data_IF_751773746992
#
_entry.id   IF_751773746992
#
_cell.length_a   1.000
_cell.length_b   1.000
_cell.length_c   1.000
_cell.angle_alpha   90.00
_cell.angle_beta   90.00
_cell.angle_gamma   90.00
#
_symmetry.space_group_name_H-M   'P 1'
#
loop_
_entity.id
_entity.type
_entity.pdbx_description
1 polymer ?
#
# COMPACT_ATOMS: atom_id res chain seq x y z
N UNK A 1 -0.35 28.31 -25.74
CA UNK A 1 0.51 27.67 -26.44
C UNK A 1 0.98 26.66 -26.82
N UNK A 2 0.72 25.75 -25.59
CA UNK A 2 1.44 24.52 -25.54
C UNK A 2 0.90 23.07 -25.17
N UNK A 3 -0.52 23.36 -25.68
CA UNK A 3 -1.60 22.13 -25.71
C UNK A 3 -2.02 21.84 -27.12
N UNK A 4 -1.21 21.69 -28.23
CA UNK A 4 -1.20 21.49 -29.41
C UNK A 4 -0.22 20.74 -29.77
N UNK A 5 0.89 19.91 -29.56
CA UNK A 5 2.00 19.34 -29.17
C UNK A 5 1.87 18.06 -28.88
N UNK A 6 1.89 17.92 -28.05
CA UNK A 6 1.53 16.44 -27.15
C UNK A 6 0.69 16.02 -27.96
N UNK A 7 -0.67 15.71 -28.30
CA UNK A 7 -1.73 15.30 -28.59
C UNK A 7 -1.54 15.04 -30.44
N UNK A 8 -1.39 16.20 -30.47
CA UNK A 8 -1.04 16.09 -32.41
C UNK A 8 0.51 14.92 -32.65
N UNK A 9 1.58 15.03 -31.99
CA UNK A 9 2.38 13.85 -31.34
C UNK A 9 1.82 12.57 -31.33
N UNK A 10 0.77 12.68 -30.68
CA UNK A 10 0.56 11.21 -30.01
C UNK A 10 -0.20 10.88 -31.37
N UNK A 11 -1.76 11.66 -32.16
CA UNK A 11 -2.10 11.34 -32.91
C UNK A 11 -1.52 10.86 -34.19
N UNK A 12 -0.15 12.16 -34.60
CA UNK A 12 1.18 11.37 -35.76
C UNK A 12 1.76 10.19 -35.42
N UNK A 13 1.87 9.43 -33.62
CA UNK A 13 2.86 8.51 -33.51
C UNK A 13 1.85 7.20 -33.53
N UNK A 14 0.22 7.51 -33.27
CA UNK A 14 -0.48 6.27 -33.32
C UNK A 14 -0.63 5.69 -34.95
N UNK A 15 -0.56 7.14 -35.88
CA UNK A 15 -1.12 6.31 -37.42
C UNK A 15 0.49 5.42 -37.61
N UNK A 16 1.63 5.51 -36.97
CA UNK A 16 2.88 4.48 -37.22
C UNK A 16 2.61 3.47 -36.56
N UNK A 17 2.19 3.21 -35.12
CA UNK A 17 2.63 2.20 -34.30
C UNK A 17 1.06 1.77 -33.27
N UNK A 18 0.39 0.82 -33.49
CA UNK A 18 -0.57 0.57 -33.24
C UNK A 18 -0.37 0.01 -31.51
N UNK A 19 0.74 0.12 -31.16
CA UNK A 19 0.99 -0.16 -29.72
C UNK A 19 0.89 0.55 -28.87
N UNK A 20 0.80 1.43 -29.33
CA UNK A 20 1.23 3.44 -29.00
C UNK A 20 -0.47 3.60 -28.24
N UNK A 21 -1.55 3.42 -29.10
CA UNK A 21 -2.75 3.31 -28.30
C UNK A 21 -3.01 2.38 -27.40
N UNK A 22 -2.07 1.30 -27.17
CA UNK A 22 -2.48 -0.04 -26.20
C UNK A 22 -1.63 0.37 -24.93
N UNK A 23 -0.54 1.54 -25.02
CA UNK A 23 0.51 1.81 -23.86
C UNK A 23 -0.41 3.08 -23.42
N UNK A 24 -0.99 4.28 -24.05
CA UNK A 24 -1.74 4.98 -23.64
C UNK A 24 -3.33 4.34 -22.73
N UNK A 25 -3.50 3.74 -23.09
CA UNK A 25 -5.01 3.22 -22.52
C UNK A 25 -4.76 2.40 -21.02
N UNK A 26 -3.42 1.78 -21.52
CA UNK A 26 -2.32 0.71 -20.31
C UNK A 26 -2.14 2.04 -19.44
N UNK A 27 -1.88 2.38 -19.62
CA UNK A 27 -1.25 3.86 -18.62
C UNK A 27 -2.33 4.56 -18.01
N UNK A 28 -3.44 5.05 -19.18
CA UNK A 28 -4.53 6.10 -18.27
C UNK A 28 -4.94 4.93 -17.46
N UNK A 29 -5.65 3.59 -17.70
CA UNK A 29 -6.64 2.44 -17.19
C UNK A 29 -5.72 2.70 -15.42
N UNK A 30 -4.38 2.20 -15.42
CA UNK A 30 -3.55 2.64 -14.10
C UNK A 30 -3.79 3.84 -13.94
N UNK A 31 -3.90 5.09 -13.81
CA UNK A 31 -4.37 6.31 -13.27
C UNK A 31 -5.31 6.43 -12.82
N UNK A 32 -6.75 5.79 -13.98
CA UNK A 32 -8.28 5.19 -13.34
C UNK A 32 -8.50 4.68 -12.88
N UNK A 33 -7.66 3.44 -12.52
CA UNK A 33 -7.62 2.92 -11.33
C UNK A 33 -7.45 3.31 -9.60
N UNK A 34 -6.47 4.45 -9.79
CA UNK A 34 -6.02 5.40 -8.65
C UNK A 34 -6.89 6.26 -7.81
N UNK A 35 -7.70 6.75 -9.10
CA UNK A 35 -8.95 7.84 -9.15
C UNK A 35 -9.57 6.78 -8.21
N UNK A 36 -10.30 5.71 -8.79
CA UNK A 36 -11.53 4.77 -8.07
C UNK A 36 -11.43 3.99 -7.12
N UNK A 37 -9.70 3.82 -6.80
CA UNK A 37 -9.78 2.55 -5.53
C UNK A 37 -10.34 3.35 -4.38
N UNK A 38 -9.89 4.54 -3.68
CA UNK A 38 -11.23 4.53 -2.53
C UNK A 38 -12.33 4.91 -2.38
N UNK A 39 -12.80 5.35 -4.13
CA UNK A 39 -14.38 5.26 -3.79
C UNK A 39 -14.92 3.69 -4.22
N UNK A 40 -14.66 2.98 -5.28
CA UNK A 40 -14.94 1.71 -5.50
C UNK A 40 -14.27 0.65 -5.52
N UNK A 41 -13.71 0.26 -4.82
CA UNK A 41 -12.78 -0.76 -5.14
C UNK A 41 -12.70 -1.89 -6.11
N UNK A 42 -13.93 -2.67 -6.03
CA UNK A 42 -14.25 -3.40 -6.73
C UNK A 42 -14.25 -3.13 -8.93
N UNK A 43 -14.93 -2.09 -8.52
CA UNK A 43 -14.66 -1.32 -9.97
C UNK A 43 -13.56 -0.67 -10.34
N UNK A 44 -12.32 -0.25 -9.49
CA UNK A 44 -10.86 -0.16 -9.54
C UNK A 44 -10.42 -1.21 -9.86
N UNK A 45 -10.72 -2.28 -9.50
CA UNK A 45 -9.78 -3.73 -9.22
C UNK A 45 -10.52 -4.21 -11.19
N UNK A 46 -11.52 -4.11 -11.52
CA UNK A 46 -11.90 -4.58 -12.89
C UNK A 46 -10.99 -4.08 -14.01
N UNK A 47 -10.45 -2.37 -13.50
CA UNK A 47 -9.96 -1.70 -14.09
C UNK A 47 -8.09 -1.96 -14.13
N UNK A 48 -7.75 -2.38 -12.78
CA UNK A 48 -6.70 -3.11 -12.99
C UNK A 48 -6.11 -4.13 -13.54
N UNK A 49 -7.28 -5.18 -13.54
CA UNK A 49 -7.27 -6.38 -14.24
C UNK A 49 -7.05 -5.99 -15.56
N UNK A 50 -7.92 -5.00 -17.15
CA UNK A 50 -7.80 -4.51 -17.52
C UNK A 50 -6.64 -4.32 -18.08
N UNK A 51 -6.00 -3.33 -17.25
CA UNK A 51 -4.75 -2.81 -17.51
C UNK A 51 -3.63 -4.31 -17.13
N UNK A 52 -3.77 -5.36 -16.60
CA UNK A 52 -2.80 -6.60 -16.69
C UNK A 52 -2.85 -7.16 -17.92
N UNK A 53 -4.41 -7.43 -18.38
CA UNK A 53 -4.13 -7.67 -20.01
C UNK A 53 -3.88 -6.85 -21.12
N UNK A 54 -3.73 -6.00 -21.07
CA UNK A 54 -3.27 -4.75 -22.09
C UNK A 54 -1.76 -4.95 -21.88
N UNK A 55 -1.07 -5.05 -20.92
CA UNK A 55 0.21 -5.24 -20.52
C UNK A 55 0.50 -6.40 -20.81
N UNK A 56 -0.11 -7.59 -21.14
CA UNK A 56 0.75 -8.99 -22.37
C UNK A 56 1.40 -8.29 -23.90
N UNK A 57 0.32 -7.39 -24.67
CA UNK A 57 0.95 -7.49 -25.81
C UNK A 57 2.44 -6.12 -25.64
N UNK A 58 2.37 -5.48 -24.96
CA UNK A 58 2.93 -4.63 -24.48
C UNK A 58 4.60 -5.51 -24.38
N UNK A 59 4.61 -6.77 -23.08
CA UNK A 59 5.74 -7.30 -22.63
C UNK A 59 6.05 -8.18 -24.06
N UNK A 60 5.24 -8.45 -24.86
CA UNK A 60 5.53 -9.59 -25.69
C UNK A 60 6.67 -8.61 -27.11
N UNK A 61 5.99 -7.86 -27.31
CA UNK A 61 6.75 -6.65 -28.04
C UNK A 61 8.10 -6.67 -27.50
N UNK A 62 8.42 -6.00 -26.70
CA UNK A 62 9.66 -5.52 -25.41
C UNK A 62 10.47 -6.89 -25.03
N UNK A 63 9.99 -8.12 -25.39
CA UNK A 63 10.75 -9.22 -24.49
C UNK A 63 11.94 -9.27 -24.67
N UNK A 64 12.79 -9.50 -25.76
CA UNK A 64 14.01 -8.88 -25.68
C UNK A 64 15.08 -7.87 -24.94
N UNK A 65 13.98 -7.01 -24.82
CA UNK A 65 14.73 -5.96 -24.11
C UNK A 65 14.45 -6.00 -22.48
N UNK A 66 13.41 -6.89 -22.23
CA UNK A 66 12.88 -6.51 -20.92
C UNK A 66 13.47 -7.67 -20.21
N UNK A 67 14.20 -8.85 -21.40
CA UNK A 67 15.11 -10.17 -20.67
C UNK A 67 16.47 -9.83 -20.60
N UNK A 68 16.81 -8.41 -21.32
CA UNK A 68 18.27 -8.48 -21.73
C UNK A 68 18.84 -8.01 -19.52
N UNK A 69 17.58 -6.99 -19.34
CA UNK A 69 17.98 -6.72 -17.59
C UNK A 69 17.45 -7.22 -16.58
N UNK A 70 18.22 -8.16 -16.58
CA UNK A 70 17.53 -9.43 -15.01
C UNK A 70 17.61 -8.45 -14.24
N UNK A 71 17.93 -7.54 -13.98
CA UNK A 71 17.64 -6.81 -12.29
C UNK A 71 15.93 -6.27 -12.50
N UNK A 72 15.58 -5.95 -13.49
CA UNK A 72 14.19 -5.16 -13.40
C UNK A 72 13.59 -6.68 -13.15
N UNK A 73 13.66 -7.59 -13.63
CA UNK A 73 12.50 -8.75 -13.50
C UNK A 73 12.53 -9.40 -12.27
N UNK A 74 13.50 -9.04 -11.26
CA UNK A 74 13.62 -9.93 -9.83
C UNK A 74 12.29 -9.09 -8.71
N UNK A 75 11.50 -8.13 -9.02
CA UNK A 75 10.38 -7.68 -8.26
C UNK A 75 9.42 -7.51 -9.19
N UNK A 76 8.99 -8.18 -10.47
CA UNK A 76 7.89 -8.59 -10.88
C UNK A 76 7.90 -10.46 -10.88
N UNK A 77 9.06 -11.11 -11.11
CA UNK A 77 8.55 -12.80 -10.46
C UNK A 77 8.14 -12.78 -8.84
N UNK A 78 9.00 -11.71 -8.16
CA UNK A 78 8.42 -12.30 -6.78
C UNK A 78 7.69 -11.84 -6.50
N UNK A 79 6.59 -10.34 -7.03
CA UNK A 79 5.57 -10.50 -7.14
C UNK A 79 4.51 -11.71 -7.95
N UNK A 80 4.99 -12.83 -8.57
CA UNK A 80 4.12 -13.46 -9.39
C UNK A 80 4.60 -15.09 -8.18
N UNK A 81 5.97 -14.85 -8.03
CA UNK A 81 5.79 -16.28 -6.93
C UNK A 81 5.17 -15.89 -5.63
N UNK A 82 5.16 -15.16 -4.95
CA UNK A 82 4.35 -14.88 -3.59
C UNK A 82 2.84 -14.68 -3.76
N UNK A 83 2.43 -14.14 -5.37
CA UNK A 83 1.34 -14.48 -5.71
C UNK A 83 0.63 -16.38 -5.82
N UNK A 84 1.42 -16.50 -6.59
CA UNK A 84 1.46 -18.41 -7.07
C UNK A 84 1.41 -18.94 -5.43
N UNK A 85 2.40 -18.32 -4.42
CA UNK A 85 2.03 -19.30 -3.00
C UNK A 85 1.00 -19.34 -2.37
N UNK A 86 -0.10 -17.96 -2.36
CA UNK A 86 -1.13 -17.63 -1.78
C UNK A 86 -2.26 -18.27 -2.72
N UNK A 87 -1.99 -18.81 -4.00
CA UNK A 87 -3.29 -19.79 -4.64
C UNK A 87 -3.26 -20.60 -4.53
N UNK A 88 -1.95 -21.17 -4.21
CA UNK A 88 -1.72 -22.80 -4.26
C UNK A 88 -1.70 -23.45 -3.05
N UNK A 89 -1.19 -22.61 -1.57
CA UNK A 89 -2.02 -22.76 -0.41
C UNK A 89 -3.40 -23.23 -0.37
N UNK A 90 -4.01 -22.31 -0.63
CA UNK A 90 -5.65 -22.10 -0.45
C UNK A 90 -6.09 -23.38 -1.90
N UNK A 91 -5.30 -23.99 -3.11
CA UNK A 91 -5.82 -25.38 -3.56
C UNK A 91 -5.07 -26.30 -2.64
N UNK A 92 -4.04 -26.22 -1.74
CA UNK A 92 -4.02 -27.39 -1.02
C UNK A 92 -4.76 -27.63 0.26
N UNK A 93 -4.86 -26.44 0.74
CA UNK A 93 -5.43 -26.52 2.65
C UNK A 93 -7.06 -26.45 2.31
N UNK A 94 -7.96 -25.80 1.68
CA UNK A 94 -9.12 -25.14 1.44
C UNK A 94 -9.87 -26.79 1.21
N UNK A 95 -10.20 -26.77 2.58
CA UNK A 95 -11.62 -28.02 2.94
C UNK A 95 -13.00 -28.31 2.57
N UNK A 96 -13.80 -28.86 1.82
CA UNK A 96 -14.73 -28.75 1.24
C UNK A 96 -15.62 -28.70 2.35
N UNK A 97 -16.65 -27.63 2.53
CA UNK A 97 -17.65 -27.25 3.79
C UNK A 97 -17.12 -26.15 4.39
N UNK A 98 -15.79 -25.61 4.10
CA UNK A 98 -15.24 -25.25 4.80
C UNK A 98 -16.13 -23.82 5.69
N UNK A 99 -15.60 -23.50 6.91
CA UNK A 99 -16.32 -22.26 7.23
C UNK A 99 -15.68 -21.01 7.04
N UNK A 100 -14.58 -21.36 6.50
CA UNK A 100 -13.47 -20.39 6.67
C UNK A 100 -13.37 -19.68 4.84
N UNK A 101 -14.67 -20.36 4.20
CA UNK A 101 -14.38 -19.89 2.96
C UNK A 101 -14.48 -18.39 2.35
N UNK A 102 -14.50 -17.77 3.07
CA UNK A 102 -14.32 -16.23 2.97
C UNK A 102 -12.78 -15.93 3.23
N UNK A 103 -12.18 -16.35 4.25
CA UNK A 103 -11.31 -16.03 4.43
C UNK A 103 -9.86 -16.71 3.29
N UNK A 104 -10.46 -17.61 3.14
CA UNK A 104 -9.87 -18.07 1.81
C UNK A 104 -9.69 -17.84 0.31
N UNK A 105 -10.96 -17.45 0.26
CA UNK A 105 -11.58 -16.52 -0.98
C UNK A 105 -10.34 -15.04 -0.97
N UNK A 106 -10.33 -14.04 0.12
CA UNK A 106 -9.74 -13.23 0.69
C UNK A 106 -7.86 -13.94 -0.06
N UNK A 107 -7.32 -14.88 0.43
CA UNK A 107 -5.68 -14.73 0.23
C UNK A 107 -6.04 -15.13 -1.29
N UNK A 108 -6.90 -15.84 -1.97
CA UNK A 108 -6.94 -16.20 -3.39
C UNK A 108 -6.97 -14.66 -4.07
N UNK A 109 -7.77 -13.44 -3.77
CA UNK A 109 -8.02 -13.02 -4.10
C UNK A 109 -6.74 -11.87 -4.17
N UNK A 110 -6.19 -11.74 -3.14
CA UNK A 110 -4.62 -11.02 -2.76
C UNK A 110 -3.66 -11.54 -3.41
N UNK A 111 -3.76 -12.74 -3.76
CA UNK A 111 -2.88 -13.67 -4.86
C UNK A 111 -2.81 -12.80 -6.42
N UNK A 112 -4.08 -13.03 -7.11
CA UNK A 112 -4.12 -12.33 -7.82
C UNK A 112 -3.58 -11.02 -8.22
N UNK A 113 -4.28 -10.19 -7.49
CA UNK A 113 -3.97 -8.98 -7.91
C UNK A 113 -2.30 -8.50 -7.51
N UNK A 114 -1.64 -9.54 -7.15
CA UNK A 114 -0.17 -9.55 -6.89
C UNK A 114 0.46 -10.58 -8.48
N UNK A 115 -0.35 -10.88 -9.12
CA UNK A 115 -0.25 -12.03 -10.29
C UNK A 115 -0.40 -10.74 -11.22
N UNK A 116 -1.53 -9.74 -11.39
CA UNK A 116 -1.95 -8.95 -12.17
C UNK A 116 -0.26 -7.88 -12.13
N UNK A 117 -0.32 -7.47 -10.64
CA UNK A 117 0.67 -6.41 -10.79
C UNK A 117 2.17 -7.00 -11.43
N UNK A 118 2.90 -8.00 -11.04
CA UNK A 118 3.78 -8.56 -11.71
C UNK A 118 3.62 -8.01 -13.53
N UNK A 119 2.82 -8.34 -14.32
CA UNK A 119 2.25 -8.41 -15.52
C UNK A 119 2.68 -6.85 -15.98
N UNK A 120 1.58 -5.80 -14.84
CA UNK A 120 1.88 -4.29 -15.12
C UNK A 120 2.58 -3.90 -14.87
N UNK A 121 3.99 -4.23 -13.86
CA UNK A 121 5.24 -3.74 -13.77
C UNK A 121 6.27 -4.22 -14.37
N UNK A 122 6.02 -5.42 -14.79
CA UNK A 122 7.06 -5.84 -16.42
C UNK A 122 6.57 -4.39 -17.09
N UNK A 123 5.47 -5.02 -17.78
CA UNK A 123 5.31 -3.54 -18.58
C UNK A 123 5.76 -1.95 -18.69
N UNK A 124 5.49 -2.13 -17.30
CA UNK A 124 5.92 -0.09 -16.98
C UNK A 124 7.58 0.05 -17.15
N UNK A 125 8.14 -1.11 -16.82
CA UNK A 125 9.63 -1.37 -17.36
C UNK A 125 10.25 -1.22 -18.45
N UNK A 126 9.38 -1.26 -19.51
CA UNK A 126 9.20 -1.15 -21.15
C UNK A 126 9.92 0.70 -21.67
N UNK A 127 10.90 0.35 -22.68
CA UNK A 127 10.94 2.00 -23.13
C UNK A 127 9.86 2.98 -23.50
N UNK A 128 8.83 2.32 -23.84
CA UNK A 128 7.78 3.29 -24.34
C UNK A 128 7.07 3.80 -23.15
N UNK A 129 7.08 2.89 -21.95
CA UNK A 129 6.63 3.35 -20.76
C UNK A 129 7.55 4.45 -20.22
N UNK A 130 8.85 4.54 -20.06
CA UNK A 130 9.71 5.47 -19.54
C UNK A 130 9.65 6.94 -21.02
N UNK A 131 9.51 6.62 -21.71
CA UNK A 131 9.32 7.90 -22.55
C UNK A 131 7.78 9.08 -22.43
N UNK A 132 6.78 7.82 -21.93
CA UNK A 132 5.68 8.32 -21.78
C UNK A 132 5.30 9.44 -20.07
N UNK A 133 6.80 9.43 -19.42
CA UNK A 133 5.95 10.88 -18.44
C UNK A 133 6.34 11.77 -18.51
N UNK A 134 5.03 12.00 -19.02
CA UNK A 134 4.46 13.57 -19.16
C UNK A 134 3.96 14.14 -17.35
N UNK A 135 4.15 15.56 -17.95
CA UNK A 135 3.68 16.40 -16.77
C UNK A 135 2.39 16.08 -15.82
N UNK A 136 1.61 15.54 -17.34
CA UNK A 136 0.21 15.44 -16.66
C UNK A 136 -0.38 14.53 -15.71
N UNK A 137 0.82 13.33 -15.66
CA UNK A 137 0.88 12.57 -14.68
C UNK A 137 0.92 13.04 -13.12
N UNK A 138 1.43 14.08 -13.02
CA UNK A 138 2.13 14.27 -11.79
C UNK A 138 0.07 14.90 -11.59
N UNK A 139 0.04 16.18 -12.79
CA UNK A 139 -1.52 16.91 -12.26
C UNK A 139 -2.35 15.81 -12.01
N UNK A 140 -2.76 14.82 -12.50
CA UNK A 140 -3.61 13.82 -12.47
C UNK A 140 -3.61 13.20 -10.83
N UNK A 141 -2.26 12.89 -10.80
CA UNK A 141 -1.88 12.17 -9.48
C UNK A 141 -2.45 12.68 -8.38
N UNK A 142 -1.96 14.81 -8.45
CA UNK A 142 -2.45 15.55 -7.23
C UNK A 142 -4.16 15.79 -7.66
N UNK A 143 -4.31 15.89 -8.27
CA UNK A 143 -6.32 15.72 -8.67
C UNK A 143 -6.84 14.87 -7.87
N UNK A 144 -6.32 13.95 -8.46
CA UNK A 144 -6.76 12.32 -7.39
C UNK A 144 -7.14 12.48 -6.35
N UNK A 145 -5.84 12.87 -5.72
CA UNK A 145 -5.58 12.77 -3.85
C UNK A 145 -6.54 14.23 -3.46
N UNK A 146 -6.32 15.03 -4.08
CA UNK A 146 -7.58 16.21 -3.94
C UNK A 146 -9.02 15.75 -3.82
N UNK A 147 -9.12 15.31 -4.86
CA UNK A 147 -10.65 14.73 -4.94
C UNK A 147 -10.77 13.66 -3.76
N UNK A 148 -10.15 12.47 -3.41
CA UNK A 148 -10.05 11.58 -2.40
C UNK A 148 -10.28 12.45 -1.28
N UNK A 149 -9.38 13.50 -0.73
CA UNK A 149 -9.74 14.33 0.26
C UNK A 149 -10.91 15.47 0.70
N UNK A 150 -11.51 15.25 -0.51
CA UNK A 150 -12.29 15.77 -0.52
C UNK A 150 -14.09 15.15 -0.76
N UNK A 151 -13.79 14.02 -0.94
CA UNK A 151 -14.69 12.69 -0.64
C UNK A 151 -15.06 12.44 0.88
N UNK A 152 -12.99 12.22 1.42
CA UNK A 152 -13.29 12.16 2.99
C UNK A 152 -13.91 13.07 3.99
N UNK A 153 -14.02 14.37 3.34
CA UNK A 153 -14.54 15.47 4.22
C UNK A 153 -15.97 15.30 3.69
N UNK A 154 -16.41 14.75 2.79
CA UNK A 154 -18.10 14.95 2.28
C UNK A 154 -18.70 13.74 3.11
N UNK A 155 -17.80 12.61 3.34
CA UNK A 155 -18.30 11.86 4.20
C UNK A 155 -18.43 11.98 5.92
N UNK A 156 -17.44 12.83 6.35
CA UNK A 156 -17.32 13.25 7.55
C UNK A 156 -18.45 13.81 7.89
N UNK A 157 -18.96 14.79 7.17
CA UNK A 157 -19.58 16.53 7.40
C UNK A 157 -21.31 15.71 6.86
N UNK A 158 -21.60 14.47 6.12
CA UNK A 158 -22.59 13.90 6.36
C UNK A 158 -23.41 12.46 7.35
N UNK A 159 -22.18 12.51 8.18
CA UNK A 159 -22.11 11.33 9.16
C UNK A 159 -23.44 12.21 10.65
N UNK A 160 -23.99 11.33 10.77
CA UNK A 160 -24.47 11.86 12.36
C UNK A 160 -24.06 11.65 13.49
N UNK A 161 -22.43 11.49 13.96
CA UNK A 161 -21.84 11.60 14.78
C UNK A 161 -20.22 11.72 14.40
N UNK A 162 -19.88 13.32 13.63
CA UNK A 162 -18.93 13.35 13.17
C UNK A 162 -17.81 12.82 14.27
N UNK A 163 -17.64 12.85 15.50
CA UNK A 163 -16.43 12.75 16.30
C UNK A 163 -15.96 11.26 16.77
N UNK A 164 -17.74 10.51 16.39
CA UNK A 164 -17.08 9.07 16.17
C UNK A 164 -17.02 8.18 15.48
N UNK A 165 -17.36 8.77 13.87
CA UNK A 165 -17.84 8.49 12.63
C UNK A 165 -15.92 7.96 12.50
N UNK A 166 -15.68 6.49 11.69
CA UNK A 166 -14.60 6.38 11.29
C UNK A 166 -14.63 6.51 9.67
N UNK A 167 -13.85 7.16 8.81
CA UNK A 167 -14.20 7.24 7.30
C UNK A 167 -13.75 6.33 7.00
N UNK A 168 -14.44 5.25 5.94
CA UNK A 168 -14.06 3.86 5.91
C UNK A 168 -13.86 4.60 3.98
N UNK A 169 -14.33 5.32 3.61
CA UNK A 169 -14.26 5.73 2.04
C UNK A 169 -14.97 4.64 1.20
N UNK A 170 -14.50 3.99 0.15
CA UNK A 170 -14.79 3.03 -0.64
C UNK A 170 -14.81 1.61 -0.06
N UNK A 171 -13.80 1.50 1.26
CA UNK A 171 -13.47 -0.07 1.92
C UNK A 171 -14.31 -0.21 2.97
N UNK A 172 -13.91 -2.14 3.13
CA UNK A 172 -14.50 -2.10 4.26
C UNK A 172 -14.74 -1.78 5.51
N UNK A 173 -13.44 -1.67 6.19
CA UNK A 173 -13.22 -1.02 6.89
C UNK A 173 -11.81 0.33 7.26
N UNK A 174 -11.99 1.31 8.43
CA UNK A 174 -11.25 2.26 7.97
C UNK A 174 -9.76 1.89 7.84
N UNK A 175 -9.27 1.34 8.27
CA UNK A 175 -7.80 0.89 8.58
C UNK A 175 -7.34 0.23 7.02
N UNK A 176 -8.12 0.15 5.95
CA UNK A 176 -7.68 -0.37 4.67
C UNK A 176 -7.31 0.98 4.04
N UNK A 177 -8.60 1.89 4.21
CA UNK A 177 -8.59 3.20 3.68
C UNK A 177 -7.51 4.37 4.60
N UNK A 178 -6.72 3.96 5.36
CA UNK A 178 -6.19 4.48 5.68
C UNK A 178 -4.87 4.51 5.47
N UNK A 179 -4.54 3.14 5.14
CA UNK A 179 -3.19 2.52 4.09
C UNK A 179 -3.29 3.45 2.91
N UNK A 180 -4.31 2.91 2.39
CA UNK A 180 -4.67 3.51 1.21
C UNK A 180 -4.14 5.32 0.81
N UNK A 181 -4.87 5.93 1.91
CA UNK A 181 -4.47 7.31 1.87
C UNK A 181 -3.28 7.69 2.24
N UNK A 182 -2.62 6.88 2.63
CA UNK A 182 -1.16 6.89 3.05
C UNK A 182 -0.46 7.26 1.48
N UNK A 183 -0.82 5.77 0.80
CA UNK A 183 0.16 5.48 -0.12
C UNK A 183 -0.33 6.33 -1.60
N UNK A 184 -1.42 7.62 -1.58
CA UNK A 184 -2.25 8.36 -2.50
C UNK A 184 -1.40 9.83 -1.89
N UNK A 185 -1.30 9.76 -0.66
CA UNK A 185 -0.49 10.93 -0.26
C UNK A 185 1.04 11.26 -0.05
N UNK A 186 1.40 10.11 -0.33
CA UNK A 186 2.88 9.53 -0.46
C UNK A 186 3.37 9.93 -2.08
N UNK A 187 2.47 9.29 -2.95
CA UNK A 187 2.50 9.77 -4.40
C UNK A 187 2.02 11.27 -4.71
N UNK A 188 1.12 11.99 -4.48
CA UNK A 188 0.88 13.15 -4.37
C UNK A 188 1.76 13.96 -4.02
N UNK A 189 2.54 13.80 -2.98
CA UNK A 189 4.21 14.41 -2.37
C UNK A 189 4.94 14.10 -2.96
N UNK A 190 5.08 13.52 -3.83
CA UNK A 190 6.29 12.78 -4.93
C UNK A 190 6.13 14.07 -5.91
N UNK A 191 4.51 13.97 -6.90
CA UNK A 191 3.94 14.88 -8.02
C UNK A 191 4.20 16.38 -7.47
N UNK A 192 4.30 16.56 -6.29
CA UNK A 192 4.14 18.25 -6.18
C UNK A 192 6.14 18.01 -6.33
N UNK A 193 6.92 17.53 -5.93
CA UNK A 193 8.20 17.76 -6.01
C UNK A 193 8.57 17.63 -7.04
N UNK A 194 8.61 16.71 -7.70
CA UNK A 194 8.58 16.52 -9.51
C UNK A 194 7.83 17.65 -10.00
N UNK A 195 6.89 18.63 -10.08
CA UNK A 195 6.61 19.51 -10.83
C UNK A 195 7.85 21.01 -11.02
N UNK A 196 8.53 21.02 -9.67
CA UNK A 196 9.59 21.98 -9.66
C UNK A 196 8.86 23.13 -9.99
N UNK A 197 7.77 23.35 -8.97
CA UNK A 197 7.20 24.87 -8.52
C UNK A 197 7.69 25.85 -7.58
N UNK A 198 7.72 27.18 -8.39
CA UNK A 198 8.18 28.39 -7.30
C UNK A 198 8.06 28.51 -6.06
N UNK A 199 6.85 27.88 -5.26
CA UNK A 199 6.62 27.31 -3.65
C UNK A 199 6.47 25.90 -3.94
N UNK A 200 7.04 25.16 -4.03
CA UNK A 200 7.06 23.70 -4.01
C UNK A 200 7.37 23.11 -2.19
N UNK A 201 8.13 23.87 -1.86
CA UNK A 201 8.54 23.46 -0.06
C UNK A 201 7.12 23.52 0.85
N UNK A 202 6.37 25.00 0.11
CA UNK A 202 4.95 25.25 0.68
C UNK A 202 3.95 24.71 0.54
N UNK A 203 3.86 23.86 -0.87
CA UNK A 203 2.81 23.20 -1.48
C UNK A 203 2.83 21.83 -0.23
N UNK A 204 3.87 21.13 -0.79
CA UNK A 204 4.03 20.13 0.47
C UNK A 204 4.01 20.13 1.55
N UNK A 205 4.48 21.36 2.02
CA UNK A 205 3.83 21.01 3.69
C UNK A 205 2.28 21.71 3.96
N UNK A 206 1.75 21.98 3.00
CA UNK A 206 0.50 22.26 2.97
C UNK A 206 -0.62 21.34 2.77
N UNK A 207 0.11 20.32 1.64
CA UNK A 207 -0.63 19.24 1.26
C UNK A 207 -0.18 18.45 2.44
N UNK A 208 0.73 18.20 3.14
CA UNK A 208 1.01 17.21 4.31
C UNK A 208 0.08 17.53 5.42
N UNK A 209 -0.32 19.30 5.74
CA UNK A 209 -1.34 19.22 6.76
C UNK A 209 -2.55 18.63 6.27
N UNK A 210 -3.40 18.69 5.22
CA UNK A 210 -4.43 18.47 4.53
C UNK A 210 -4.60 16.84 4.31
N UNK A 211 -3.36 16.02 4.21
CA UNK A 211 -3.41 14.68 4.24
C UNK A 211 -3.35 14.60 5.83
N UNK A 212 -2.48 14.33 6.50
CA UNK A 212 -2.35 14.43 7.79
C UNK A 212 -4.10 14.26 8.47
N UNK A 213 -4.90 15.60 8.43
CA UNK A 213 -5.96 15.50 8.60
C UNK A 213 -6.95 14.47 8.23
N UNK A 214 -6.94 14.07 6.68
CA UNK A 214 -7.77 13.01 6.43
C UNK A 214 -7.50 12.44 6.57
N UNK A 215 -6.09 11.49 7.37
CA UNK A 215 -5.69 10.47 7.73
C UNK A 215 -6.25 10.15 8.90
N UNK A 216 -6.24 10.91 9.39
CA UNK A 216 -7.00 11.42 10.87
C UNK A 216 -7.96 11.13 11.43
N UNK A 217 -9.00 11.37 10.48
CA UNK A 217 -10.35 11.23 10.67
C UNK A 217 -10.79 10.06 10.20
N UNK A 218 -10.05 8.97 9.82
CA UNK A 218 -9.81 7.32 9.66
C UNK A 218 -10.12 6.93 10.97
N UNK A 219 -9.14 7.67 12.15
CA UNK A 219 -9.15 7.35 13.26
C UNK A 219 -7.98 5.90 13.17
N UNK A 220 -7.41 5.81 12.17
CA UNK A 220 -6.23 4.39 12.66
C UNK A 220 -5.05 4.97 13.11
N UNK A 221 -4.66 4.50 14.36
CA UNK A 221 -3.59 4.89 14.84
C UNK A 221 -2.20 4.92 13.69
N UNK A 222 -2.00 3.17 13.50
CA UNK A 222 -0.65 2.84 12.83
C UNK A 222 -0.62 4.27 11.49
N UNK A 223 -1.47 3.94 10.67
CA UNK A 223 -1.25 5.25 9.90
C UNK A 223 -1.14 7.01 10.16
N UNK A 224 -1.93 7.60 11.13
CA UNK A 224 -1.61 8.52 12.06
C UNK A 224 -0.46 9.03 12.24
N UNK A 225 0.63 7.77 13.35
CA UNK A 225 1.82 7.78 13.23
C UNK A 225 2.76 7.50 12.38
N UNK A 226 2.65 6.53 11.30
CA UNK A 226 3.57 6.51 10.23
C UNK A 226 3.72 7.05 9.25
N UNK A 227 2.47 7.81 9.15
CA UNK A 227 2.21 8.70 7.66
C UNK A 227 3.10 9.89 7.64
N UNK A 228 3.50 11.05 9.13
CA UNK A 228 4.81 11.56 9.55
C UNK A 228 5.79 11.49 8.81
N UNK A 229 6.33 10.17 9.28
CA UNK A 229 7.43 9.76 9.43
C UNK A 229 7.88 9.42 7.83
N UNK A 230 6.81 8.91 7.03
CA UNK A 230 7.32 8.46 5.93
C UNK A 230 6.92 9.68 4.86
N UNK A 231 6.60 10.60 5.10
CA UNK A 231 6.24 12.11 4.40
C UNK A 231 7.53 12.78 4.65
N UNK A 232 8.24 13.01 5.63
CA UNK A 232 9.43 13.65 6.55
C UNK A 232 10.74 12.31 5.87
N UNK A 233 10.41 11.38 5.99
CA UNK A 233 11.56 10.47 5.57
C UNK A 233 11.29 10.90 3.74
N UNK A 234 10.65 11.20 2.86
CA UNK A 234 10.43 11.30 1.77
C UNK A 234 11.11 13.06 1.10
N UNK A 235 10.59 13.67 1.94
CA UNK A 235 10.82 14.94 1.99
C UNK A 235 12.70 14.78 1.98
N UNK A 236 13.51 14.15 3.35
CA UNK A 236 14.67 13.63 3.92
C UNK A 236 15.17 13.64 2.41
N UNK A 237 14.57 12.56 2.09
CA UNK A 237 15.74 11.63 0.80
C UNK A 237 15.91 12.83 -0.57
N UNK A 238 14.80 13.60 -0.85
CA UNK A 238 14.63 14.27 -1.63
C UNK A 238 15.68 15.63 -1.49
N UNK A 239 15.68 16.11 -0.13
CA UNK A 239 16.64 17.11 0.20
C UNK A 239 17.49 17.32 0.78
N UNK A 240 18.06 15.71 1.45
CA UNK A 240 19.13 15.25 1.62
C UNK A 240 20.48 16.40 1.87
N UNK A 241 21.00 16.85 0.66
CA UNK A 241 22.07 17.71 0.19
C UNK A 241 22.26 19.05 0.13
N UNK A 242 20.66 19.84 0.88
CA UNK A 242 20.26 21.18 1.30
C UNK A 242 20.16 20.99 2.89
N UNK A 243 21.04 21.07 3.45
CA UNK A 243 21.04 21.17 5.15
C UNK A 243 19.98 22.43 5.71
N UNK A 244 20.49 23.49 4.82
CA UNK A 244 19.55 24.91 5.84
C UNK A 244 18.12 24.48 5.15
N UNK A 245 17.87 24.38 4.07
CA UNK A 245 16.13 23.68 3.46
C UNK A 245 15.70 22.72 4.31
N UNK A 246 16.91 21.60 4.43
CA UNK A 246 15.94 20.60 5.40
C UNK A 246 15.99 21.49 6.94
N UNK A 247 16.79 21.66 7.82
CA UNK A 247 16.70 21.93 9.34
C UNK A 247 15.84 22.87 9.13
N UNK A 248 15.10 23.59 8.36
CA UNK A 248 14.18 25.26 8.26
C UNK A 248 12.92 23.96 7.63
N UNK A 249 12.65 23.43 7.06
CA UNK A 249 11.77 22.82 6.55
C UNK A 249 11.18 21.42 7.77
N UNK A 250 12.11 20.78 8.61
CA UNK A 250 11.95 19.62 9.86
C UNK A 250 11.57 20.57 10.68
N UNK A 251 12.07 21.96 11.36
CA UNK A 251 11.17 22.88 12.45
C UNK A 251 9.75 23.25 11.95
N UNK A 252 9.55 23.29 10.93
CA UNK A 252 8.18 23.40 9.87
C UNK A 252 7.46 22.10 10.31
N UNK A 253 7.80 21.15 9.83
CA UNK A 253 6.79 19.88 10.20
C UNK A 253 6.39 19.61 11.76
N UNK A 254 7.53 19.70 12.93
CA UNK A 254 7.36 19.40 13.82
C UNK A 254 6.07 21.03 14.41
N UNK A 255 6.42 22.28 14.08
CA UNK A 255 5.74 22.92 14.35
C UNK A 255 3.96 22.40 13.57
N UNK A 256 3.94 22.51 12.38
CA UNK A 256 2.96 21.70 12.02
C UNK A 256 2.21 20.54 12.62
N UNK A 257 2.96 19.76 12.85
CA UNK A 257 2.42 18.46 13.56
C UNK A 257 1.87 18.91 14.90
N UNK A 258 2.50 19.70 15.37
CA UNK A 258 2.05 20.16 16.54
C UNK A 258 0.84 21.23 17.12
N UNK A 259 0.65 21.98 15.57
CA UNK A 259 -0.44 22.46 15.67
C UNK A 259 -1.55 21.36 14.86
N UNK A 260 -1.34 20.48 14.24
CA UNK A 260 -2.38 19.74 14.35
C UNK A 260 -2.83 19.16 15.07
N UNK A 261 -2.03 18.79 16.26
CA UNK A 261 -2.20 18.22 17.11
C UNK A 261 -3.61 19.02 17.94
N UNK A 262 -3.42 19.78 18.02
CA UNK A 262 -4.54 21.05 18.63
C UNK A 262 -6.12 20.47 18.41
N UNK A 263 -6.71 20.64 17.31
CA UNK A 263 -8.03 19.76 17.11
C UNK A 263 -8.06 18.60 17.42
N UNK A 264 -7.10 17.62 17.36
CA UNK A 264 -6.82 16.07 17.55
C UNK A 264 -7.17 15.58 18.35
N UNK A 265 -6.59 16.63 19.46
CA UNK A 265 -6.72 16.03 20.90
C UNK A 265 -7.70 15.24 21.60
N UNK A 266 -9.01 15.42 21.03
CA UNK A 266 -9.84 14.68 21.50
C UNK A 266 -9.81 13.13 21.50
N UNK A 267 -8.85 12.91 20.05
CA UNK A 267 -9.06 11.73 19.09
C UNK A 267 -7.60 11.07 19.40
N UNK A 268 -6.68 12.16 19.99
CA UNK A 268 -5.26 11.36 20.26
C UNK A 268 -5.73 11.04 21.88
N UNK A 269 -6.40 11.44 22.74
CA UNK A 269 -6.35 11.50 24.35
C UNK A 269 -7.23 9.81 24.55
N UNK A 270 -8.21 9.85 23.82
CA UNK A 270 -9.23 8.45 23.39
C UNK A 270 -8.45 7.08 22.92
N UNK A 271 -7.60 7.63 22.00
CA UNK A 271 -7.11 6.92 21.84
C UNK A 271 -5.59 5.98 22.95
N UNK A 272 -4.86 7.11 23.49
CA UNK A 272 -4.41 6.61 24.39
C UNK A 272 -4.77 6.36 25.50
N UNK A 273 -5.74 6.74 26.43
CA UNK A 273 -6.51 6.22 27.48
C UNK A 273 -7.20 4.82 27.18
N UNK A 274 -7.53 4.33 26.02
CA UNK A 274 -8.06 2.82 25.27
C UNK A 274 -6.84 2.13 25.48
N UNK A 275 -5.23 2.74 25.05
CA UNK A 275 -4.06 2.09 24.57
C UNK A 275 -3.92 1.37 26.56
N UNK A 276 -3.84 2.34 27.37
CA UNK A 276 -3.63 2.72 28.69
C UNK A 276 -4.12 1.15 29.77
N UNK A 277 -5.91 1.03 29.03
CA UNK A 277 -6.64 0.55 29.31
C UNK A 277 -6.53 -0.69 28.90
N UNK A 278 -6.35 -1.04 27.70
CA UNK A 278 -5.95 -2.66 27.17
C UNK A 278 -4.64 -3.01 27.63
N UNK A 279 -3.35 -2.01 28.03
CA UNK A 279 -2.11 -3.05 28.01
C UNK A 279 -2.19 -3.16 29.74
N UNK A 280 -3.17 -2.56 30.47
CA UNK A 280 -3.50 -2.58 32.09
C UNK A 280 -4.34 -4.06 31.93
N UNK A 281 -5.67 -4.36 31.46
CA UNK A 281 -6.15 -5.10 31.10
C UNK A 281 -5.56 -6.57 30.51
N UNK A 282 -4.38 -6.60 29.39
CA UNK A 282 -3.58 -7.56 29.19
C UNK A 282 -2.96 -8.28 30.76
N UNK A 283 -2.18 -7.05 30.98
CA UNK A 283 -1.43 -7.47 32.19
C UNK A 283 -2.48 -8.42 33.82
N UNK A 284 -3.54 -8.42 33.53
CA UNK A 284 -4.74 -9.14 34.35
C UNK A 284 -5.04 -10.53 33.79
N UNK A 285 -4.43 -10.92 32.76
CA UNK A 285 -4.47 -12.30 32.14
C UNK A 285 -6.31 -11.80 31.24
N UNK A 286 -5.89 -10.94 30.69
CA UNK A 286 -7.63 -10.33 29.89
C UNK A 286 -7.21 -9.52 28.83
N UNK A 287 -7.21 -10.67 27.48
CA UNK A 287 -6.79 -10.22 26.18
C UNK A 287 -7.95 -9.49 25.49
N UNK A 288 -9.03 -9.44 25.91
CA UNK A 288 -10.07 -9.17 25.12
C UNK A 288 -10.31 -7.52 24.87
N UNK A 289 -9.41 -7.17 24.37
CA UNK A 289 -9.14 -5.97 23.83
C UNK A 289 -8.57 -5.44 22.94
N UNK A 290 -8.60 -4.65 22.32
CA UNK A 290 -8.13 -4.02 20.61
C UNK A 290 -6.48 -4.61 20.55
N UNK A 291 -5.51 -4.29 21.87
CA UNK A 291 -4.00 -4.32 21.95
C UNK A 291 -3.68 -5.84 22.47
N UNK A 292 -4.78 -5.75 23.62
CA UNK A 292 -4.83 -7.44 23.89
C UNK A 292 -4.86 -8.82 23.23
N UNK A 293 -5.88 -8.27 22.54
CA UNK A 293 -6.04 -9.81 21.41
C UNK A 293 -5.03 -9.61 19.94
N UNK A 294 -4.43 -8.57 20.05
CA UNK A 294 -3.03 -8.32 18.88
C UNK A 294 -2.19 -9.13 19.53
N UNK A 295 -1.81 -9.21 20.52
CA UNK A 295 -0.60 -9.67 21.39
C UNK A 295 -1.43 -10.84 21.56
N UNK A 296 -2.17 -11.72 22.17
CA UNK A 296 -2.96 -13.21 21.88
C UNK A 296 -2.41 -13.50 20.71
N UNK A 297 -2.98 -12.60 19.58
CA UNK A 297 -2.96 -13.85 17.84
C UNK A 297 -1.48 -13.62 17.89
N UNK A 298 -0.23 -12.76 18.30
CA UNK A 298 0.65 -12.91 17.82
C UNK A 298 1.65 -13.80 18.20
N UNK A 299 1.05 -13.92 19.53
CA UNK A 299 1.65 -15.26 20.25
C UNK A 299 0.99 -16.61 19.90
N UNK A 300 -0.15 -16.99 19.80
CA UNK A 300 -1.11 -17.92 19.07
C UNK A 300 -0.61 -18.36 17.95
N UNK A 301 -0.72 -17.02 16.95
CA UNK A 301 -0.39 -17.29 15.29
C UNK A 301 1.26 -18.14 15.28
N UNK A 302 2.39 -17.64 16.60
CA UNK A 302 3.69 -18.18 16.64
C UNK A 302 3.66 -19.41 17.21
N UNK A 303 2.82 -19.84 17.78
CA UNK A 303 3.03 -21.08 18.74
C UNK A 303 1.80 -21.88 17.67
N UNK A 304 1.18 -22.01 16.94
CA UNK A 304 0.57 -22.74 15.55
C UNK A 304 1.40 -23.09 14.58
N UNK A 305 2.20 -21.90 14.54
CA UNK A 305 3.36 -21.90 13.14
C UNK A 305 3.98 -23.15 13.56
N UNK A 306 4.65 -23.19 14.94
CA UNK A 306 5.78 -24.24 15.23
C UNK A 306 5.56 -25.53 15.13
N UNK A 307 3.96 -25.33 14.92
CA UNK A 307 4.07 -26.90 14.96
C UNK A 307 3.46 -27.70 13.57
N UNK A 308 3.69 -26.85 12.37
CA UNK A 308 3.04 -26.54 11.16
C UNK A 308 4.15 -25.92 10.55
N UNK A 309 4.99 -26.25 10.32
CA UNK A 309 6.95 -25.54 9.65
C UNK A 309 6.46 -25.03 8.33
N UNK A 310 5.73 -26.43 7.63
CA UNK A 310 5.14 -26.62 5.98
C UNK A 310 3.73 -25.96 5.48
N UNK A 311 3.28 -25.39 6.64
CA UNK A 311 1.84 -24.72 6.44
C UNK A 311 0.99 -25.43 7.03
N UNK A 312 -0.39 -25.26 6.87
CA UNK A 312 -1.72 -25.82 7.71
C UNK A 312 -3.37 -24.74 7.20
N UNK A 313 -3.97 -25.77 6.91
CA UNK A 313 -5.40 -25.23 7.19
C UNK A 313 -5.69 -24.36 8.07
N UNK A 314 -6.44 -23.73 7.61
CA UNK A 314 -7.65 -22.41 8.46
C UNK A 314 -8.01 -23.19 10.24
N UNK A 315 -8.46 -24.10 9.63
CA UNK A 315 -8.86 -24.97 10.45
C UNK A 315 -8.58 -25.17 11.50
N UNK A 316 -6.90 -26.59 10.81
CA UNK A 316 -6.04 -26.84 11.83
C UNK A 316 -5.38 -25.67 12.41
N UNK A 317 -5.49 -24.58 11.78
CA UNK A 317 -4.92 -23.23 12.77
C UNK A 317 -6.23 -22.99 13.61
N UNK A 318 -6.95 -23.08 13.60
CA UNK A 318 -8.52 -22.44 14.43
C UNK A 318 -8.11 -23.63 15.83
N UNK A 319 -7.98 -25.07 15.52
CA UNK A 319 -8.32 -25.98 16.26
C UNK A 319 -6.87 -25.66 17.74
N UNK A 320 -5.78 -25.27 16.81
CA UNK A 320 -4.69 -25.07 17.57
C UNK A 320 -4.75 -23.97 18.51
N UNK A 321 -5.51 -22.81 17.96
CA UNK A 321 -5.45 -21.64 18.59
C UNK A 321 -6.62 -21.86 19.91
N UNK A 322 -7.72 -22.29 19.82
CA UNK A 322 -8.39 -23.20 20.66
C UNK A 322 -8.26 -23.65 21.54
N UNK A 323 -7.16 -24.81 21.45
CA UNK A 323 -6.29 -25.50 22.27
C UNK A 323 -5.60 -25.11 23.27
N UNK A 324 -4.37 -23.63 22.71
CA UNK A 324 -3.97 -23.01 23.20
C UNK A 324 -4.41 -21.89 24.21
N UNK A 325 -5.58 -21.58 24.16
CA UNK A 325 -6.66 -20.33 24.92
C UNK A 325 -7.41 -21.43 25.81
N UNK A 326 -7.66 -22.72 25.78
CA UNK A 326 -8.37 -23.25 26.98
C UNK A 326 -6.64 -23.40 28.08
N UNK A 327 -5.87 -23.65 27.41
CA UNK A 327 -4.59 -23.62 28.35
C UNK A 327 -3.84 -22.68 29.15
N UNK A 328 -4.00 -21.33 28.40
CA UNK A 328 -4.01 -20.00 28.67
C UNK A 328 -4.50 -19.02 28.61
N UNK A 329 -5.10 -18.60 29.44
CA UNK A 329 -6.62 -17.43 28.89
C UNK A 329 -6.08 -16.36 28.85
N UNK A 330 -4.79 -15.61 28.34
CA UNK A 330 -4.09 -14.46 28.11
C UNK A 330 -4.34 -15.05 26.40
N UNK A 331 -4.74 -16.05 26.05
CA UNK A 331 -4.65 -16.14 24.39
C UNK A 331 -6.08 -15.60 24.17
N UNK A 332 -7.55 -15.39 25.02
CA UNK A 332 -8.40 -16.01 24.95
C UNK A 332 -8.65 -14.73 23.53
N UNK A 333 -8.69 -13.41 23.43
CA UNK A 333 -8.85 -12.53 23.05
C UNK A 333 -8.23 -12.92 21.58
N UNK A 334 -7.42 -13.85 20.92
CA UNK A 334 -7.30 -14.34 19.55
C UNK A 334 -8.45 -15.24 19.06
N UNK A 335 -9.45 -15.34 20.03
CA UNK A 335 -10.52 -16.32 19.25
C UNK A 335 -11.34 -15.55 18.37
N UNK A 336 -11.68 -14.51 18.65
CA UNK A 336 -12.29 -13.70 17.67
C UNK A 336 -11.69 -13.29 16.57
N UNK A 337 -10.82 -13.75 16.23
CA UNK A 337 -10.29 -13.18 14.98
C UNK A 337 -9.66 -14.29 14.08
N UNK A 338 -9.68 -15.44 14.54
CA UNK A 338 -9.59 -16.79 13.95
C UNK A 338 -9.74 -16.99 12.45
N UNK A 339 -11.07 -16.51 11.91
CA UNK A 339 -12.10 -16.49 10.62
C UNK A 339 -11.47 -15.32 9.86
N UNK A 340 -10.58 -14.47 10.25
CA UNK A 340 -10.28 -13.45 9.73
C UNK A 340 -8.87 -13.32 9.10
N UNK A 341 -8.17 -12.93 10.21
CA UNK A 341 -6.37 -13.16 10.18
C UNK A 341 -5.91 -12.42 11.42
N UNK A 342 -4.69 -12.78 11.42
CA UNK A 342 -3.83 -12.45 12.95
C UNK A 342 -3.09 -10.78 12.75
N UNK A 343 -3.67 -10.24 12.23
CA UNK A 343 -3.03 -8.45 11.96
C UNK A 343 -1.64 -8.34 12.07
N UNK A 344 -1.25 -8.96 11.64
CA UNK A 344 0.84 -9.03 11.23
C UNK A 344 1.02 -10.29 10.07
N UNK A 345 1.25 -9.90 8.73
CA UNK A 345 1.75 -10.27 7.62
C UNK A 345 2.85 -11.47 7.73
N UNK A 346 3.64 -11.34 8.75
CA UNK A 346 4.75 -12.20 9.28
C UNK A 346 3.92 -13.32 9.36
N UNK A 347 3.45 -13.34 10.87
CA UNK A 347 2.89 -14.14 11.77
C UNK A 347 1.96 -14.58 11.19
N UNK A 348 0.81 -14.38 10.32
CA UNK A 348 -0.22 -14.51 9.87
C UNK A 348 0.55 -16.13 8.61
N UNK A 349 1.46 -15.31 7.90
CA UNK A 349 2.02 -15.84 6.49
C UNK A 349 2.82 -17.20 7.39
N UNK A 350 3.85 -17.49 8.29
CA UNK A 350 3.94 -18.07 9.14
C UNK A 350 3.42 -19.61 9.69
N UNK A 351 1.85 -18.85 10.43
CA UNK A 351 1.12 -19.66 10.96
C UNK A 351 0.94 -20.45 9.98
N UNK A 352 0.45 -19.91 8.57
CA UNK A 352 -0.77 -20.89 7.55
C UNK A 352 0.43 -21.27 6.28
N UNK A 353 1.20 -20.63 5.55
CA UNK A 353 1.69 -21.38 4.64
C UNK A 353 3.32 -21.71 5.01
N UNK A 354 4.06 -21.45 6.50
CA UNK A 354 5.37 -21.78 7.13
C UNK A 354 6.37 -21.14 6.62
N UNK A 355 7.79 -21.81 7.18
CA UNK A 355 8.71 -21.11 6.73
C UNK A 355 8.98 -20.85 5.22
N UNK A 356 8.25 -21.39 4.07
CA UNK A 356 8.86 -21.21 3.01
C UNK A 356 7.83 -20.02 2.50
N UNK A 357 6.81 -19.94 3.14
CA UNK A 357 5.84 -18.59 2.67
C UNK A 357 6.38 -17.35 3.01
N UNK A 358 7.06 -17.94 4.77
CA UNK A 358 8.23 -16.10 5.19
C UNK A 358 9.59 -15.75 4.36
N UNK A 359 9.83 -17.08 3.93
CA UNK A 359 11.01 -16.50 2.92
C UNK A 359 10.89 -16.05 1.51
N UNK A 360 9.53 -16.37 0.94
CA UNK A 360 8.95 -15.65 -0.21
C UNK A 360 8.25 -14.45 0.28
N UNK A 361 7.63 -14.41 1.46
CA UNK A 361 7.48 -12.74 1.96
C UNK A 361 8.85 -11.99 1.77
N UNK A 362 9.83 -12.71 2.29
CA UNK A 362 11.10 -12.03 2.87
C UNK A 362 11.87 -11.10 1.70
N UNK A 363 11.85 -12.28 0.83
CA UNK A 363 12.37 -11.87 -0.71
C UNK A 363 11.72 -10.99 -1.41
N UNK A 364 10.07 -11.06 -1.14
CA UNK A 364 9.57 -10.01 -2.37
C UNK A 364 9.61 -8.40 -1.55
N UNK A 365 9.47 -8.45 -0.32
CA UNK A 365 10.32 -6.79 -0.07
C UNK A 365 11.66 -6.63 -0.22
N UNK A 366 12.38 -7.52 0.02
CA UNK A 366 13.66 -7.33 -0.45
C UNK A 366 13.83 -6.79 -2.00
N UNK A 367 13.16 -7.70 -2.93
CA UNK A 367 12.66 -7.30 -4.38
C UNK A 367 12.67 -5.54 -4.22
N UNK A 368 11.32 -5.22 -3.44
CA UNK A 368 11.19 -3.65 -3.67
C UNK A 368 11.87 -3.26 -3.45
N UNK A 369 12.94 -3.07 -2.28
CA UNK A 369 13.96 -2.18 -1.66
C UNK A 369 15.41 -2.45 -2.95
N UNK A 370 15.30 -3.41 -3.05
CA UNK A 370 16.53 -3.49 -4.68
C UNK A 370 16.32 -3.29 -5.56
N UNK A 371 14.82 -2.68 -5.99
CA UNK A 371 14.26 -2.14 -7.22
C UNK A 371 14.23 -0.23 -6.99
N UNK A 372 13.87 -0.21 -5.77
CA UNK A 372 14.13 1.07 -5.21
C UNK A 372 15.87 2.08 -5.37
N UNK A 373 16.57 0.56 -5.07
CA UNK A 373 18.06 1.51 -4.72
C UNK A 373 18.35 1.21 -6.32
N UNK A 374 18.39 0.39 -7.33
CA UNK A 374 18.44 -0.08 -8.84
C UNK A 374 18.31 1.66 -9.51
N UNK A 375 16.83 1.82 -9.11
CA UNK A 375 16.48 2.84 -9.94
C UNK A 375 16.36 4.14 -9.23
N UNK A 376 16.83 4.35 -7.88
CA UNK A 376 17.42 5.13 -6.95
C UNK A 376 16.32 6.49 -6.91
N UNK A 377 15.00 5.53 -6.77
CA UNK A 377 14.05 6.58 -6.49
C UNK A 377 13.64 5.73 -5.32
N UNK A 378 13.57 7.68 -4.65
CA UNK A 378 12.83 7.73 -2.87
C UNK A 378 11.56 7.54 -2.66
N UNK A 379 10.70 7.85 -3.51
CA UNK A 379 9.47 7.56 -3.98
C UNK A 379 9.18 5.92 -3.49
N UNK A 380 9.86 5.19 -4.60
CA UNK A 380 9.46 3.37 -4.58
C UNK A 380 9.98 2.68 -2.58
N UNK A 381 11.10 3.65 -2.80
CA UNK A 381 11.46 3.25 -1.41
C UNK A 381 10.87 3.53 -0.07
N UNK A 382 10.10 4.73 0.09
CA UNK A 382 9.40 5.19 0.91
C UNK A 382 7.91 4.13 1.25
N UNK A 383 7.31 3.80 0.01
CA UNK A 383 6.11 3.14 -0.93
C UNK A 383 6.60 1.40 -0.07
N UNK A 384 7.80 1.60 -0.44
CA UNK A 384 8.10 -0.42 0.05
C UNK A 384 8.39 0.05 1.58
N UNK A 385 8.67 0.82 2.43
CA UNK A 385 8.81 0.77 3.44
C UNK A 385 7.56 0.76 4.02
N UNK A 386 6.55 1.82 3.66
CA UNK A 386 5.12 1.83 4.46
C UNK A 386 4.30 0.45 3.94
N UNK A 387 4.47 -0.06 3.10
CA UNK A 387 3.92 -1.56 2.87
C UNK A 387 4.51 -2.99 4.05
N UNK A 388 5.70 -2.82 4.05
CA UNK A 388 6.44 -3.52 5.33
C UNK A 388 6.04 -2.99 6.78
N UNK A 389 5.93 -2.03 7.03
CA UNK A 389 5.39 -1.27 8.53
C UNK A 389 3.92 -1.08 8.52
N UNK A 390 3.45 -1.30 7.35
CA UNK A 390 2.14 -1.64 8.22
C UNK A 390 1.32 -3.00 7.70
N UNK A 391 2.36 -4.01 7.17
CA UNK A 391 2.38 -5.44 6.78
C UNK A 391 2.78 -5.67 8.16
N UNK A 392 3.09 -5.21 9.19
CA UNK A 392 3.65 -5.45 10.77
C UNK A 392 2.56 -5.05 11.84
N UNK A 393 1.47 -4.39 10.97
CA UNK A 393 0.89 -3.73 11.72
C UNK A 393 -0.24 -4.67 11.56
N UNK A 394 -0.47 -4.79 10.05
CA UNK A 394 -2.07 -5.45 10.01
C UNK A 394 -1.66 -6.32 8.36
N UNK A 395 -2.60 -6.56 7.64
CA UNK A 395 -2.31 -7.60 6.80
C UNK A 395 -2.72 -6.58 4.96
N UNK A 396 -1.54 -6.59 4.50
CA UNK A 396 -1.62 -5.46 3.45
C UNK A 396 -2.00 -5.95 2.01
N UNK A 397 -1.21 -7.37 1.99
CA UNK A 397 -1.01 -8.16 1.50
C UNK A 397 -2.24 -9.55 1.20
N UNK A 398 -3.14 -9.57 1.89
CA UNK A 398 -3.98 -10.55 2.27
C UNK A 398 -5.27 -10.21 1.58
N UNK A 399 -6.52 -8.94 1.58
CA UNK A 399 -7.51 -8.87 1.33
C UNK A 399 -7.30 -8.12 -0.29
N UNK A 400 -8.63 -7.59 -1.06
CA UNK A 400 -8.27 -7.70 -2.26
C UNK A 400 -8.24 -6.10 -2.69
N UNK A 401 -8.72 -5.14 -1.34
CA UNK A 401 -8.53 -3.72 -1.91
C UNK A 401 -7.55 -3.68 -0.95
N UNK A 402 -6.71 -3.95 0.50
CA UNK A 402 -5.55 -3.63 0.32
C UNK A 402 -4.51 -3.89 -0.26
N UNK A 403 -4.56 -5.41 -1.48
CA UNK A 403 -3.21 -5.69 -1.71
C UNK A 403 -3.18 -5.02 -3.02
N UNK A 404 -4.61 -4.36 -3.59
CA UNK A 404 -4.68 -3.45 -4.47
C UNK A 404 -4.11 -2.03 -4.43
N UNK A 405 -4.32 -1.47 -3.60
CA UNK A 405 -3.94 -0.14 -2.75
C UNK A 405 -2.38 -0.20 -2.85
N UNK A 406 -1.65 -1.84 -2.64
CA UNK A 406 -0.03 -1.49 -2.16
C UNK A 406 0.18 -1.73 -3.87
N UNK A 407 -0.30 -2.46 -4.25
CA UNK A 407 0.61 -3.12 -5.93
C UNK A 407 0.37 -1.87 -6.82
N UNK A 408 -0.88 -1.18 -6.66
CA UNK A 408 -1.26 -0.36 -7.62
C UNK A 408 -0.26 1.49 -7.12
N UNK A 409 0.19 1.43 -5.72
CA UNK A 409 0.98 2.53 -5.44
C UNK A 409 2.53 2.01 -5.70
N UNK A 410 3.07 1.08 -6.10
CA UNK A 410 4.43 0.47 -6.54
C UNK A 410 4.47 0.88 -7.93
N UNK A 411 3.20 0.48 -8.61
CA UNK A 411 3.64 1.00 -10.16
C UNK A 411 2.94 2.03 -10.27
N UNK A 412 2.19 3.39 -9.81
CA UNK A 412 2.40 4.43 -9.46
C UNK A 412 3.68 4.92 -9.52
N UNK A 413 4.08 4.71 -8.49
CA UNK A 413 5.13 5.39 -7.93
C UNK A 413 6.40 5.09 -9.17
N UNK A 414 6.41 3.51 -10.07
CA UNK A 414 7.42 3.89 -11.42
C UNK A 414 6.83 4.66 -12.37
N UNK A 415 5.93 4.89 -12.43
CA UNK A 415 5.33 5.94 -13.55
C UNK A 415 5.86 7.25 -12.83
N UNK A 416 5.80 8.00 -11.35
CA UNK A 416 6.34 9.22 -11.03
C UNK A 416 7.90 9.15 -11.16
N UNK A 417 8.28 7.95 -10.64
CA UNK A 417 9.98 7.69 -11.02
C UNK A 417 10.56 8.14 -11.95
N UNK A 418 11.25 9.89 -11.91
CA UNK A 418 11.80 10.66 -13.07
C UNK A 418 12.45 9.32 -13.96
N UNK A 419 13.00 9.49 -14.91
CA UNK A 419 13.40 8.63 -16.12
C UNK A 419 14.93 8.93 -15.49
N UNK A 420 15.19 7.89 -15.75
CA UNK A 420 17.30 7.65 -15.25
C UNK A 420 17.27 8.08 -16.85
N UNK A 421 17.80 10.10 -16.52
CA UNK A 421 18.13 10.90 -17.41
C UNK A 421 17.92 12.06 -17.49
N UNK A 422 18.47 12.81 -16.88
CA UNK A 422 18.41 13.84 -16.01
C UNK A 422 19.37 14.64 -15.13
N UNK A 423 20.73 14.07 -15.38
CA UNK A 423 21.59 14.74 -14.10
C UNK A 423 21.61 15.65 -13.14
N UNK A 424 22.07 15.06 -12.15
CA UNK A 424 22.29 15.93 -10.96
C UNK A 424 23.68 16.89 -11.42
N UNK A 425 23.12 17.74 -12.47
CA UNK A 425 24.57 18.79 -12.38
C UNK A 425 23.39 20.20 -12.10
N UNK A 426 23.60 20.86 -11.08
CA UNK A 426 23.58 22.54 -10.69
C UNK A 426 22.17 23.28 -11.01
N UNK A 427 21.52 23.55 -10.09
CA UNK A 427 21.24 24.87 -9.45
C UNK A 427 20.90 25.09 -8.12
#
# INVERSE_FOLDING_TARGET
MLRGHTFSRFIRSTQNNPFNVIYFLFYAGCLTTLAMLLINPDEALKVFIACAVLSLPIIGKHSKSLLSDKKNLLLPVMLLLFGLVQIIWVEIFKEPGSSFTGAYRSYQNGGKVMIFAALIVTALQSPIACAMKDRITHYWVIATAVGLYLFAGYQLLTSPDPLNYRVELGFEHPTGAAYALTFVALLASQAIINLRLKHTILLYLLHFLVSLAVITITQTRAAILVYPVLSIGLFFLHYRHNRTVLLRTLLAFIVLAGLAAIPLKSVIEKRYNSFVTDMHSYSKNNSNTSIGARLAMQRAGIDAGKNHYWGQSLEQRDAGMRDFARQDTSLRGALGFVDIHLHNEFIDTFSLKGISGVIALLFLYLAMFLKAYTQRSPLLFIISSAIVIYGLSDLLLYAKGETLSSMLALCAAMMLTPGTMRELCHD
#
